data_IF_233294861036
#
_entry.id   IF_233294861036
#
_cell.length_a   1.000
_cell.length_b   1.000
_cell.length_c   1.000
_cell.angle_alpha   90.00
_cell.angle_beta   90.00
_cell.angle_gamma   90.00
#
_symmetry.space_group_name_H-M   'P 1'
#
loop_
_entity.id
_entity.type
_entity.pdbx_description
1 polymer ?
#
# COMPACT_ATOMS: atom_id res chain seq x y z
N UNK A 1 -12.29 9.74 9.37
CA UNK A 1 -10.96 10.35 9.14
C UNK A 1 -10.72 11.41 7.83
N UNK A 2 -9.75 11.62 7.43
CA UNK A 2 -9.29 12.72 6.17
C UNK A 2 -9.64 12.12 5.17
N UNK A 3 -9.08 10.76 4.66
CA UNK A 3 -9.01 9.85 3.59
C UNK A 3 -10.65 9.90 3.05
N UNK A 4 -11.19 9.04 3.63
CA UNK A 4 -13.07 9.28 3.19
C UNK A 4 -13.45 10.69 2.71
N UNK A 5 -13.35 11.92 3.26
CA UNK A 5 -13.00 13.59 2.62
C UNK A 5 -12.33 13.22 1.94
N UNK A 6 -10.95 13.11 1.86
CA UNK A 6 -10.69 13.28 0.25
C UNK A 6 -11.36 12.29 -1.02
N UNK A 7 -11.46 11.17 -0.70
CA UNK A 7 -12.21 10.52 -1.64
C UNK A 7 -13.54 10.68 -2.34
N UNK A 8 -13.82 11.20 -1.25
CA UNK A 8 -15.49 11.84 -1.28
C UNK A 8 -15.49 13.01 -2.84
N UNK A 9 -14.20 14.30 -2.15
CA UNK A 9 -14.34 15.41 -2.98
C UNK A 9 -13.72 14.58 -4.41
N UNK A 10 -12.49 13.95 -4.55
CA UNK A 10 -11.85 13.28 -5.63
C UNK A 10 -12.79 12.74 -6.39
N UNK A 11 -14.19 11.97 -5.56
CA UNK A 11 -15.04 11.44 -6.88
C UNK A 11 -15.78 12.36 -7.51
N UNK A 12 -15.70 13.80 -6.51
CA UNK A 12 -16.50 14.67 -7.34
C UNK A 12 -15.72 15.80 -8.04
N UNK A 13 -14.46 15.01 -8.70
CA UNK A 13 -13.61 15.35 -10.32
C UNK A 13 -12.75 16.45 -9.25
N UNK A 14 -12.49 16.84 -8.53
CA UNK A 14 -11.54 17.75 -7.60
C UNK A 14 -10.02 17.40 -7.87
N UNK A 15 -9.10 17.74 -7.82
CA UNK A 15 -7.84 17.21 -7.96
C UNK A 15 -7.43 17.26 -7.02
N UNK A 16 -5.80 17.06 -6.66
CA UNK A 16 -5.50 16.45 -5.36
C UNK A 16 -5.02 18.39 -4.49
N UNK A 17 -4.86 19.06 -5.63
CA UNK A 17 -4.37 20.95 -4.94
C UNK A 17 -5.36 21.68 -4.85
N UNK A 18 -6.57 21.65 -5.20
CA UNK A 18 -8.06 22.25 -4.75
C UNK A 18 -8.04 21.09 -3.27
N UNK A 19 -7.91 20.04 -3.51
CA UNK A 19 -8.29 19.39 -2.39
C UNK A 19 -7.39 19.49 -1.14
N UNK A 20 -5.87 20.53 -1.46
CA UNK A 20 -4.87 20.18 -0.79
C UNK A 20 -5.41 21.81 0.09
N UNK A 21 -5.59 22.83 -1.07
CA UNK A 21 -6.31 24.16 -0.48
C UNK A 21 -7.38 24.43 0.30
N UNK A 22 -8.56 23.15 0.25
CA UNK A 22 -9.50 23.42 1.53
C UNK A 22 -9.19 22.89 2.42
N UNK A 23 -8.20 21.74 2.89
CA UNK A 23 -7.83 21.21 4.05
C UNK A 23 -6.68 21.52 4.64
N UNK A 24 -6.07 22.47 3.98
CA UNK A 24 -4.76 23.51 4.60
C UNK A 24 -3.18 21.98 4.44
N UNK A 25 -3.75 21.01 3.87
CA UNK A 25 -2.56 20.12 3.48
C UNK A 25 -1.65 20.38 2.12
N UNK A 26 -0.53 19.64 1.97
CA UNK A 26 -0.20 19.59 0.60
C UNK A 26 -0.40 18.52 -0.34
N UNK A 27 -0.62 18.82 -1.72
CA UNK A 27 -1.26 18.10 -2.35
C UNK A 27 -0.35 16.67 -2.89
N UNK A 28 0.73 16.01 -1.70
CA UNK A 28 1.21 15.10 -1.96
C UNK A 28 0.65 14.43 -0.29
N UNK A 29 -0.10 14.86 0.65
CA UNK A 29 -0.65 14.70 1.65
C UNK A 29 -1.95 14.12 1.33
N UNK A 30 -2.52 14.59 0.12
CA UNK A 30 -3.91 14.20 -0.36
C UNK A 30 -3.78 13.29 -1.05
N UNK A 31 -2.80 13.23 -1.75
CA UNK A 31 -2.51 11.96 -2.50
C UNK A 31 -2.04 10.55 -1.70
N UNK A 32 -1.53 10.74 -0.85
CA UNK A 32 -1.16 9.82 0.44
C UNK A 32 -2.58 8.95 0.48
N UNK A 33 -3.07 10.32 1.31
CA UNK A 33 -4.60 9.62 1.90
C UNK A 33 -5.63 9.30 1.22
N UNK A 34 -5.69 9.75 -0.80
CA UNK A 34 -6.11 8.67 -1.49
C UNK A 34 -5.73 6.87 -1.80
N UNK A 35 -4.83 6.95 -1.29
CA UNK A 35 -4.11 5.21 -1.19
C UNK A 35 -4.58 4.75 -0.68
N UNK A 36 -4.64 4.94 0.49
CA UNK A 36 -5.19 4.36 2.04
C UNK A 36 -7.39 4.05 1.26
N UNK A 37 -7.77 4.76 0.28
CA UNK A 37 -9.04 4.36 -0.12
C UNK A 37 -9.24 2.81 -0.68
N UNK A 38 -7.62 2.40 -1.31
CA UNK A 38 -7.47 0.84 -1.87
C UNK A 38 -7.27 -0.19 -0.55
N UNK A 39 -7.02 0.50 0.59
CA UNK A 39 -7.21 -0.35 1.61
C UNK A 39 -8.74 -0.93 1.94
N UNK A 40 -8.73 -2.04 2.73
CA UNK A 40 -9.70 -3.18 3.13
C UNK A 40 -10.66 -2.41 4.23
N UNK A 41 -11.56 -2.32 4.53
CA UNK A 41 -12.17 -1.67 5.61
C UNK A 41 -11.49 -1.96 6.96
N UNK A 42 -11.84 -3.13 7.31
CA UNK A 42 -11.43 -4.16 8.05
C UNK A 42 -9.83 -3.60 8.25
N UNK A 43 -8.73 -3.30 7.66
CA UNK A 43 -7.45 -3.02 7.89
C UNK A 43 -7.20 -1.65 8.78
N UNK A 44 -8.73 -0.83 7.93
CA UNK A 44 -8.41 0.75 8.00
C UNK A 44 -9.37 0.82 9.75
N UNK A 45 -9.80 0.22 10.17
CA UNK A 45 -10.29 -0.16 11.12
C UNK A 45 -9.41 -0.67 12.52
N UNK A 46 -8.55 -1.18 11.79
CA UNK A 46 -7.00 -1.90 12.58
C UNK A 46 -6.48 -0.30 12.85
N UNK A 47 -6.03 0.31 11.85
CA UNK A 47 -5.20 1.48 11.83
C UNK A 47 -5.96 2.71 12.94
N UNK A 48 -7.46 2.66 12.88
CA UNK A 48 -8.60 3.64 13.70
C UNK A 48 -8.33 3.37 14.66
N UNK A 49 -7.61 1.93 15.37
CA UNK A 49 -7.65 1.65 16.35
C UNK A 49 -6.18 0.78 17.30
N UNK A 50 -4.87 1.75 16.23
CA UNK A 50 -3.90 1.96 16.65
C UNK A 50 -2.92 0.36 17.05
N UNK A 51 -3.76 -0.47 16.25
CA UNK A 51 -3.62 -1.92 15.95
C UNK A 51 -2.57 -2.15 14.97
N UNK A 52 -2.14 -1.30 13.85
CA UNK A 52 -1.25 -1.19 12.60
C UNK A 52 -0.99 0.03 12.64
N UNK A 53 0.24 0.58 12.14
CA UNK A 53 1.21 1.87 11.96
C UNK A 53 0.96 2.02 10.46
N UNK A 54 0.87 3.00 10.67
CA UNK A 54 0.43 4.24 9.03
C UNK A 54 1.54 3.05 8.08
N UNK A 55 2.85 2.97 8.32
CA UNK A 55 3.84 2.50 7.03
C UNK A 55 3.47 0.83 6.50
N UNK A 56 2.66 0.67 7.61
CA UNK A 56 1.89 -0.93 7.68
C UNK A 56 0.85 -1.08 6.48
N UNK A 57 -0.01 -0.18 7.09
CA UNK A 57 -0.97 -0.09 6.06
C UNK A 57 -0.69 0.81 4.77
N UNK A 58 -0.01 1.32 4.79
CA UNK A 58 0.44 2.09 3.48
C UNK A 58 1.12 0.70 2.50
N UNK A 59 1.51 -0.01 2.98
CA UNK A 59 2.00 -1.05 2.08
C UNK A 59 0.49 -2.08 1.56
N UNK A 60 -0.38 -2.18 2.15
CA UNK A 60 -1.22 -2.65 1.49
C UNK A 60 -2.22 -2.04 0.58
N UNK A 61 -1.97 -0.71 0.09
CA UNK A 61 -2.50 0.40 -0.69
C UNK A 61 -1.95 -0.36 -1.82
N UNK A 62 -0.99 -0.96 -2.28
CA UNK A 62 -0.40 -1.18 -3.31
C UNK A 62 -1.16 -1.95 -4.31
N UNK A 63 -2.42 -2.63 -3.15
CA UNK A 63 -3.13 -3.92 -4.35
C UNK A 63 -4.79 -3.20 -3.63
N UNK A 64 -6.19 -3.29 -5.12
CA UNK A 64 -7.17 -2.92 -4.66
C UNK A 64 -7.87 -4.31 -4.07
N UNK A 65 -7.25 -5.69 -4.19
CA UNK A 65 -8.13 -6.55 -3.52
C UNK A 65 -8.01 -6.60 -2.05
N UNK A 66 -9.01 -6.20 -1.38
CA UNK A 66 -9.26 -6.36 -0.07
C UNK A 66 -9.48 -7.26 0.64
N UNK A 67 -9.73 -8.77 -0.18
CA UNK A 67 -9.55 -10.19 0.24
C UNK A 67 -8.38 -10.44 0.37
N UNK A 68 -7.55 -10.45 -0.54
CA UNK A 68 -5.95 -10.75 -0.70
C UNK A 68 -5.25 -9.87 0.89
N UNK A 69 -5.84 -8.77 1.02
CA UNK A 69 -4.83 -8.10 1.52
C UNK A 69 -5.37 -8.59 3.35
N UNK A 70 -6.71 -8.63 3.03
CA UNK A 70 -6.87 -9.41 4.87
C UNK A 70 -6.40 -10.72 4.75
N UNK A 71 -6.20 -11.87 3.94
CA UNK A 71 -5.29 -13.07 3.74
C UNK A 71 -3.93 -12.69 4.05
N UNK A 72 -3.44 -11.65 3.93
CA UNK A 72 -2.37 -11.46 3.95
C UNK A 72 -1.54 -10.78 5.42
N UNK A 73 -2.79 -9.96 6.17
CA UNK A 73 -2.73 -9.68 7.38
C UNK A 73 -2.54 -10.84 8.25
N UNK A 74 -4.12 -11.48 8.17
CA UNK A 74 -4.06 -13.05 8.56
C UNK A 74 -2.97 -13.48 9.03
N UNK A 75 -2.02 -13.53 7.93
CA UNK A 75 -0.98 -14.69 7.97
C UNK A 75 0.06 -13.75 9.01
N UNK A 76 0.38 -12.80 8.62
CA UNK A 76 0.80 -11.63 9.70
C UNK A 76 1.07 -11.34 10.98
N UNK A 77 -0.64 -10.77 11.17
CA UNK A 77 -0.98 -10.50 12.58
C UNK A 77 -0.63 -11.16 14.12
N UNK A 78 0.16 -12.20 13.97
CA UNK A 78 0.32 -12.75 15.02
C UNK A 78 1.92 -13.20 14.90
N UNK A 79 3.26 -12.51 14.11
CA UNK A 79 3.97 -13.00 13.50
C UNK A 79 4.83 -11.64 14.35
N UNK A 80 6.16 -11.78 14.71
CA UNK A 80 6.90 -10.19 14.79
C UNK A 80 7.27 -9.40 13.49
N UNK A 81 7.19 -9.98 12.91
CA UNK A 81 7.39 -9.76 10.83
C UNK A 81 6.39 -9.00 10.40
N UNK A 82 5.92 -7.90 10.60
CA UNK A 82 4.92 -7.30 10.47
C UNK A 82 5.42 -5.81 9.43
N UNK A 83 7.12 -5.93 8.54
CA UNK A 83 7.78 -5.12 8.26
C UNK A 83 6.56 -4.73 6.68
N UNK A 84 6.94 -3.36 6.05
CA UNK A 84 6.21 -2.68 4.92
C UNK A 84 6.73 -3.26 3.67
N UNK A 85 7.97 -3.70 3.51
CA UNK A 85 8.47 -4.55 2.84
C UNK A 85 8.15 -6.33 2.39
N UNK A 86 7.49 -6.80 3.72
CA UNK A 86 7.25 -7.79 3.83
C UNK A 86 6.13 -7.97 3.17
N UNK A 87 5.33 -7.03 4.13
CA UNK A 87 3.72 -7.17 3.60
C UNK A 87 3.66 -7.38 2.02
N UNK A 88 4.08 -6.12 1.19
CA UNK A 88 4.35 -5.77 0.08
C UNK A 88 4.47 -6.93 -1.12
N UNK A 89 5.60 -7.89 -0.51
CA UNK A 89 5.96 -8.90 -0.73
C UNK A 89 4.98 -10.37 -1.19
N UNK A 90 4.34 -10.00 -0.13
CA UNK A 90 3.15 -11.28 0.47
C UNK A 90 2.32 -11.17 -0.62
N UNK A 91 1.96 -9.47 -1.08
CA UNK A 91 0.23 -9.01 -1.74
C UNK A 91 1.23 -9.51 -3.13
N UNK A 92 2.69 -9.04 -3.81
CA UNK A 92 2.56 -9.63 -4.90
C UNK A 92 3.45 -11.10 -5.43
N UNK A 93 3.54 -11.92 -4.35
CA UNK A 93 3.87 -13.59 -4.44
C UNK A 93 2.84 -14.11 -4.91
N UNK A 94 1.37 -13.95 -4.71
CA UNK A 94 0.87 -14.65 -4.77
C UNK A 94 -0.59 -14.19 -5.93
N UNK A 95 0.00 -13.18 -6.68
CA UNK A 95 -1.06 -12.63 -7.51
C UNK A 95 -0.50 -13.94 -8.68
N UNK A 96 0.84 -14.48 -8.50
CA UNK A 96 0.92 -15.08 -9.91
C UNK A 96 0.32 -16.44 -9.52
N UNK A 97 -0.40 -16.89 -8.86
CA UNK A 97 -0.75 -18.09 -9.21
C UNK A 97 -2.11 -18.42 -9.16
N UNK A 98 -3.22 -16.99 -9.01
CA UNK A 98 -4.46 -17.52 -9.33
C UNK A 98 -4.84 -17.79 -10.50
N UNK A 99 -4.03 -16.74 -11.84
CA UNK A 99 -4.56 -16.62 -13.24
C UNK A 99 -3.25 -16.99 -14.25
N UNK A 100 -3.09 -17.90 -14.42
CA UNK A 100 -2.53 -18.31 -16.33
C UNK A 100 -0.79 -17.54 -16.29
N UNK A 101 -0.38 -18.21 -17.47
CA UNK A 101 0.79 -17.90 -18.04
C UNK A 101 1.39 -16.73 -18.81
N UNK A 102 1.08 -15.49 -18.10
CA UNK A 102 1.68 -14.37 -18.27
C UNK A 102 1.55 -12.80 -17.25
N UNK A 103 1.68 -14.33 -16.08
CA UNK A 103 2.00 -12.76 -14.77
C UNK A 103 3.62 -11.85 -15.03
N UNK A 104 3.07 -10.94 -15.90
CA UNK A 104 4.12 -10.13 -15.89
C UNK A 104 4.73 -9.27 -14.87
N UNK A 105 5.37 -9.33 -14.67
CA UNK A 105 6.68 -8.85 -13.49
C UNK A 105 6.57 -7.20 -13.28
N UNK A 106 5.09 -6.86 -12.64
CA UNK A 106 4.81 -5.90 -12.25
C UNK A 106 4.73 -5.28 -10.80
N UNK A 107 5.64 -6.33 -10.40
CA UNK A 107 5.83 -6.62 -8.76
C UNK A 107 6.66 -5.18 -8.68
N UNK A 108 7.99 -5.15 -9.49
CA UNK A 108 8.94 -4.26 -9.12
C UNK A 108 8.41 -2.93 -9.46
N UNK A 109 7.93 -2.83 -10.84
CA UNK A 109 7.61 -1.89 -11.77
C UNK A 109 6.12 -0.65 -10.09
N UNK A 110 5.33 -1.62 -9.96
CA UNK A 110 4.23 -1.10 -8.98
C UNK A 110 5.04 -0.46 -7.55
N UNK A 111 6.30 -1.44 -7.37
CA UNK A 111 6.99 -0.83 -6.42
C UNK A 111 7.49 0.26 -6.17
N UNK A 112 8.46 0.56 -7.62
CA UNK A 112 9.04 1.66 -7.87
C UNK A 112 8.11 2.99 -8.42
N UNK A 113 6.83 2.87 -9.14
CA UNK A 113 5.80 3.66 -9.11
C UNK A 113 5.41 3.95 -8.33
N UNK A 114 5.13 3.45 -6.78
CA UNK A 114 4.78 3.72 -5.42
C UNK A 114 6.01 4.71 -4.91
N UNK A 115 7.12 4.89 -4.99
CA UNK A 115 8.15 6.06 -4.77
C UNK A 115 8.86 4.78 -4.00
N UNK A 116 8.93 3.29 -4.28
CA UNK A 116 9.40 2.41 -2.86
C UNK A 116 10.80 2.37 -3.62
N UNK A 117 12.14 2.94 -2.73
CA UNK A 117 12.93 2.64 -3.22
C UNK A 117 13.60 0.99 -3.37
N UNK A 118 13.95 0.65 -4.23
CA UNK A 118 14.42 -0.70 -4.30
C UNK A 118 15.79 -0.94 -4.05
N UNK A 119 16.21 -0.59 -2.77
CA UNK A 119 17.78 -0.87 -2.30
C UNK A 119 18.14 -2.74 -3.20
N UNK A 120 18.58 -2.42 -4.40
CA UNK A 120 19.23 -3.53 -5.12
C UNK A 120 20.63 -3.58 -3.59
N UNK A 121 20.62 -4.76 -2.94
CA UNK A 121 21.71 -5.08 -2.04
C UNK A 121 23.28 -4.60 -2.85
N UNK A 122 23.92 -4.17 -2.79
CA UNK A 122 25.58 -4.02 -3.24
C UNK A 122 26.17 -4.93 -2.67
N UNK A 123 25.64 -6.27 -2.05
CA UNK A 123 26.42 -7.85 -1.95
C UNK A 123 25.74 -8.17 -2.88
N UNK A 124 27.14 -8.03 -4.19
CA UNK A 124 27.63 -9.27 -5.08
C UNK A 124 28.94 -8.95 -5.33
N UNK A 125 29.77 -9.75 -4.36
CA UNK A 125 31.48 -10.09 -4.82
C UNK A 125 32.22 -9.53 -3.56
N UNK A 126 32.77 -10.53 -2.65
CA UNK A 126 34.07 -10.90 -2.45
C UNK A 126 34.39 -12.45 -1.66
N UNK A 127 34.05 -13.36 -2.54
CA UNK A 127 34.69 -14.82 -2.27
C UNK A 127 36.18 -14.42 -2.76
N UNK A 128 36.99 -13.80 -2.22
CA UNK A 128 38.66 -14.15 -2.08
C UNK A 128 39.43 -14.77 -0.95
#
# INVERSE_FOLDING_TARGET
DQFRAFKTLSDQGLDPDEIGARFFVSPATVRQRLRLASVSPKLLDLYENDEIRLEQIMAFSISDDHARQEQVWERIASSHTQEPYYIRRLLTETTVRADDRRAVYIGAEAYEAAGGVILRDLFEQDSG
#
